data_IF_434715801523
#
_entry.id   IF_434715801523
#
_cell.length_a   1.000
_cell.length_b   1.000
_cell.length_c   1.000
_cell.angle_alpha   90.00
_cell.angle_beta   90.00
_cell.angle_gamma   90.00
#
_symmetry.space_group_name_H-M   'P 1'
#
loop_
_entity.id
_entity.type
_entity.pdbx_description
1 polymer ?
#
# COMPACT_ATOMS: atom_id res chain seq x y z
N UNK A 1 -14.17 4.05 -31.15
CA UNK A 1 -13.83 2.44 -31.23
C UNK A 1 -12.65 2.05 -31.76
N UNK A 2 -11.21 3.24 -31.95
CA UNK A 2 -10.30 2.19 -32.09
C UNK A 2 -9.52 1.82 -31.12
N UNK A 3 -9.54 2.45 -29.70
CA UNK A 3 -8.55 2.18 -28.78
C UNK A 3 -8.92 0.74 -28.33
N UNK A 4 -10.11 0.26 -28.42
CA UNK A 4 -10.17 -1.42 -27.72
C UNK A 4 -9.59 -2.42 -28.64
N UNK A 5 -9.01 -2.30 -29.83
CA UNK A 5 -8.82 -3.26 -30.97
C UNK A 5 -7.12 -3.10 -30.82
N UNK A 6 -6.72 -2.16 -30.31
CA UNK A 6 -4.94 -2.44 -29.79
C UNK A 6 -4.35 -3.07 -28.46
N UNK A 7 -5.60 -2.42 -27.34
CA UNK A 7 -5.32 -2.35 -25.99
C UNK A 7 -4.73 -3.96 -25.48
N UNK A 8 -5.45 -4.94 -26.77
CA UNK A 8 -5.32 -6.67 -26.28
C UNK A 8 -3.85 -7.29 -27.16
N UNK A 9 -2.69 -6.24 -28.07
CA UNK A 9 -2.23 -7.08 -28.08
C UNK A 9 -0.71 -7.07 -27.78
N UNK A 10 -0.23 -8.18 -27.36
CA UNK A 10 1.15 -7.64 -26.45
C UNK A 10 2.33 -8.32 -26.94
N UNK A 11 3.28 -7.78 -27.19
CA UNK A 11 4.33 -8.10 -27.88
C UNK A 11 5.74 -8.54 -26.71
N UNK A 12 6.30 -9.37 -26.61
CA UNK A 12 7.74 -10.61 -26.24
C UNK A 12 8.79 -10.30 -26.84
N UNK A 13 9.36 -9.73 -26.69
CA UNK A 13 11.26 -9.96 -27.18
C UNK A 13 11.98 -9.77 -26.47
N UNK A 14 13.23 -10.80 -26.75
CA UNK A 14 13.69 -10.70 -24.97
C UNK A 14 15.60 -10.92 -26.26
N UNK A 15 15.95 -10.07 -26.81
CA UNK A 15 17.62 -9.87 -27.03
C UNK A 15 18.26 -8.79 -26.77
N UNK A 16 19.38 -9.03 -27.07
CA UNK A 16 20.64 -8.15 -26.29
C UNK A 16 21.53 -7.51 -27.56
N UNK A 17 21.45 -7.87 -29.01
CA UNK A 17 22.14 -7.44 -30.32
C UNK A 17 20.73 -7.93 -31.12
N UNK A 18 19.81 -6.62 -31.49
CA UNK A 18 18.58 -7.37 -32.50
C UNK A 18 18.30 -5.96 -33.52
N UNK A 19 18.26 -5.77 -34.64
CA UNK A 19 18.32 -5.18 -35.92
C UNK A 19 16.69 -4.46 -35.49
N UNK A 20 16.54 -3.42 -35.84
CA UNK A 20 15.74 -2.62 -35.99
C UNK A 20 14.20 -3.81 -36.97
N UNK A 21 14.77 -4.31 -38.17
CA UNK A 21 13.71 -4.78 -39.20
C UNK A 21 13.74 -6.14 -38.46
N UNK A 22 14.28 -6.50 -37.58
CA UNK A 22 13.77 -8.03 -36.62
C UNK A 22 13.07 -7.55 -35.88
N UNK A 23 13.15 -6.57 -35.05
CA UNK A 23 12.08 -6.43 -34.06
C UNK A 23 11.02 -5.84 -34.31
N UNK A 24 10.57 -5.33 -35.67
CA UNK A 24 9.81 -4.73 -36.39
C UNK A 24 9.06 -6.21 -36.87
N UNK A 25 9.83 -7.01 -37.05
CA UNK A 25 9.18 -8.04 -38.00
C UNK A 25 8.38 -9.30 -36.53
N UNK A 26 9.23 -9.02 -35.69
CA UNK A 26 8.39 -10.11 -34.10
C UNK A 26 7.06 -9.33 -33.98
N UNK A 27 7.25 -7.78 -34.01
CA UNK A 27 5.80 -7.13 -33.72
C UNK A 27 4.80 -7.70 -34.54
N UNK A 28 5.20 -7.64 -35.86
CA UNK A 28 4.46 -7.75 -37.20
C UNK A 28 3.72 -9.12 -36.83
N UNK A 29 4.58 -10.42 -36.49
CA UNK A 29 4.19 -12.06 -36.43
C UNK A 29 3.01 -11.79 -35.46
N UNK A 30 3.39 -11.37 -33.84
CA UNK A 30 2.91 -11.68 -32.88
C UNK A 30 1.64 -11.20 -33.04
N UNK A 31 1.16 -9.33 -33.70
CA UNK A 31 0.36 -8.61 -33.45
C UNK A 31 -0.21 -8.63 -34.58
N UNK A 32 -0.15 -9.42 -35.61
CA UNK A 32 -0.79 -9.15 -36.79
C UNK A 32 -0.74 -7.84 -37.54
N UNK A 33 0.04 -7.00 -36.94
CA UNK A 33 -0.12 -5.87 -37.58
C UNK A 33 0.69 -5.60 -38.83
N UNK A 34 0.15 -4.68 -39.92
CA UNK A 34 0.96 -4.44 -40.96
C UNK A 34 1.90 -3.17 -40.82
N UNK A 35 3.08 -3.01 -40.64
CA UNK A 35 4.44 -2.39 -40.26
C UNK A 35 4.73 -2.42 -41.90
N UNK A 36 4.85 -0.83 -42.04
CA UNK A 36 5.32 -0.27 -43.14
C UNK A 36 6.08 0.62 -42.84
N UNK A 37 7.68 0.67 -43.92
CA UNK A 37 8.65 1.57 -43.91
C UNK A 37 9.52 1.42 -45.12
N UNK A 38 10.13 2.58 -45.05
CA UNK A 38 11.34 2.76 -46.27
C UNK A 38 12.37 1.71 -45.76
N UNK A 39 12.87 0.66 -46.36
CA UNK A 39 14.26 -0.08 -46.14
C UNK A 39 15.86 1.08 -45.93
N UNK A 40 15.46 1.67 -47.18
CA UNK A 40 16.63 3.13 -46.96
C UNK A 40 16.76 3.95 -45.85
N UNK A 41 15.73 4.00 -44.92
CA UNK A 41 15.48 5.05 -43.92
C UNK A 41 15.82 4.50 -42.39
N UNK A 42 15.29 2.78 -42.86
CA UNK A 42 15.88 1.91 -41.51
C UNK A 42 17.04 2.25 -40.60
N UNK A 43 17.20 2.39 -39.37
CA UNK A 43 18.18 2.30 -39.10
C UNK A 43 18.90 1.24 -38.65
N UNK A 44 20.18 1.04 -38.96
CA UNK A 44 20.58 -0.28 -38.80
C UNK A 44 21.20 -0.06 -37.55
N UNK A 45 20.81 0.26 -36.31
CA UNK A 45 21.70 0.12 -35.10
C UNK A 45 20.86 -1.11 -34.35
N UNK A 46 21.85 -1.87 -33.72
CA UNK A 46 21.55 -2.63 -32.75
C UNK A 46 20.46 -2.39 -31.81
N UNK A 47 19.72 -2.81 -31.39
CA UNK A 47 18.96 -2.54 -30.64
C UNK A 47 19.01 -3.56 -29.12
N UNK A 48 19.00 -3.46 -27.70
CA UNK A 48 18.89 -4.31 -26.49
C UNK A 48 17.03 -3.95 -26.24
N UNK A 49 16.40 -5.19 -26.46
CA UNK A 49 14.89 -4.78 -26.14
C UNK A 49 14.49 -6.51 -25.07
N UNK A 50 14.33 -5.49 -24.02
CA UNK A 50 13.37 -6.29 -23.01
C UNK A 50 11.90 -6.38 -23.00
N UNK A 51 11.08 -6.44 -23.66
CA UNK A 51 9.74 -6.60 -23.35
C UNK A 51 9.37 -7.43 -22.86
N UNK A 52 8.61 -7.70 -22.03
CA UNK A 52 7.44 -9.26 -21.65
C UNK A 52 5.69 -8.70 -21.26
N UNK A 53 5.46 -9.52 -22.85
CA UNK A 53 3.69 -8.70 -22.68
C UNK A 53 3.51 -7.38 -22.68
N UNK A 54 4.51 -6.78 -22.89
CA UNK A 54 4.24 -5.02 -23.50
C UNK A 54 2.95 -4.68 -23.96
N UNK A 55 2.49 -4.06 -23.89
CA UNK A 55 0.98 -3.27 -25.27
C UNK A 55 2.10 -3.17 -26.22
N UNK A 56 0.87 -2.87 -27.82
CA UNK A 56 2.02 -2.85 -28.74
C UNK A 56 2.36 -1.39 -28.62
N UNK A 57 1.68 -0.57 -28.25
CA UNK A 57 2.29 0.65 -28.14
C UNK A 57 3.48 1.21 -27.84
N UNK A 58 3.40 0.43 -26.23
CA UNK A 58 4.66 0.45 -25.71
C UNK A 58 6.22 -0.31 -26.45
N UNK A 59 5.42 -1.21 -26.93
CA UNK A 59 6.65 -2.27 -27.62
C UNK A 59 7.13 -1.08 -28.90
N UNK A 60 6.26 -0.79 -29.66
CA UNK A 60 6.48 0.39 -30.59
C UNK A 60 7.30 1.69 -30.29
N UNK A 61 6.96 2.27 -29.17
CA UNK A 61 7.59 3.28 -28.34
C UNK A 61 9.31 3.43 -28.02
N UNK A 62 9.49 1.86 -27.62
CA UNK A 62 11.08 1.70 -27.43
C UNK A 62 11.39 1.31 -28.33
N UNK A 63 10.90 0.55 -29.52
CA UNK A 63 11.91 -0.03 -30.41
C UNK A 63 12.16 1.56 -31.22
N UNK A 64 11.20 2.35 -31.55
CA UNK A 64 11.64 3.75 -31.99
C UNK A 64 12.44 4.53 -31.82
N UNK A 65 12.43 4.30 -30.46
CA UNK A 65 12.89 5.49 -29.02
C UNK A 65 14.47 5.44 -29.18
N UNK A 66 14.91 3.61 -29.34
CA UNK A 66 15.93 3.23 -29.24
C UNK A 66 16.73 3.61 -31.06
N UNK A 67 16.19 3.19 -31.87
CA UNK A 67 16.44 3.17 -33.10
C UNK A 67 16.61 5.21 -33.70
N UNK A 68 16.47 5.85 -32.83
CA UNK A 68 15.85 7.05 -33.47
C UNK A 68 15.21 7.53 -34.53
N UNK A 69 13.88 6.54 -34.79
CA UNK A 69 12.69 6.47 -35.48
C UNK A 69 11.14 7.13 -34.74
N UNK A 70 10.80 7.50 -35.71
CA UNK A 70 9.14 7.74 -35.02
C UNK A 70 8.26 6.56 -35.54
N UNK A 71 6.88 6.45 -34.86
CA UNK A 71 5.72 5.78 -35.57
C UNK A 71 4.58 6.41 -35.62
N UNK A 72 3.70 6.06 -36.43
CA UNK A 72 2.42 6.59 -36.54
C UNK A 72 1.19 5.60 -36.65
N UNK A 73 0.67 5.64 -35.76
CA UNK A 73 -0.72 4.54 -36.50
C UNK A 73 -1.33 4.86 -37.13
N UNK A 74 -2.03 4.25 -37.94
CA UNK A 74 -2.67 4.39 -39.19
C UNK A 74 -3.95 3.58 -39.24
N UNK A 75 -5.25 4.23 -39.98
CA UNK A 75 -6.18 2.61 -40.28
C UNK A 75 -5.69 1.78 -40.84
N UNK A 76 -7.08 0.81 -40.06
CA UNK A 76 -6.94 -0.46 -40.83
C UNK A 76 -5.86 -1.25 -40.65
N UNK A 77 -5.31 -0.93 -39.01
CA UNK A 77 -4.09 -1.79 -38.03
C UNK A 77 -2.89 -1.71 -39.39
N UNK A 78 -2.52 -0.22 -39.59
CA UNK A 78 -1.26 -0.33 -40.48
C UNK A 78 -0.67 0.06 -39.49
N UNK A 79 0.93 0.31 -39.06
CA UNK A 79 1.57 1.79 -38.68
C UNK A 79 2.75 1.70 -39.50
N UNK A 80 2.80 2.94 -39.50
CA UNK A 80 4.17 3.50 -40.72
C UNK A 80 5.36 3.94 -39.40
N UNK A 81 6.74 3.09 -39.79
CA UNK A 81 8.16 3.75 -39.22
C UNK A 81 8.89 4.73 -39.98
N UNK A 82 8.71 6.16 -39.31
CA UNK A 82 9.14 7.07 -40.06
C UNK A 82 10.62 7.59 -39.57
N UNK A 83 11.58 8.13 -40.23
CA UNK A 83 12.29 8.79 -39.85
C UNK A 83 11.99 10.06 -39.09
N UNK A 84 12.96 10.15 -37.94
CA UNK A 84 12.98 11.93 -37.58
C UNK A 84 13.21 13.13 -38.21
N UNK A 85 12.22 13.36 -39.15
CA UNK A 85 12.67 14.44 -39.91
C UNK A 85 13.03 16.04 -39.22
N UNK A 86 13.87 16.65 -39.07
CA UNK A 86 14.49 17.51 -38.24
C UNK A 86 14.47 19.05 -39.08
N UNK A 87 13.94 18.70 -40.58
CA UNK A 87 13.36 19.88 -41.17
C UNK A 87 12.47 20.38 -41.54
N UNK A 88 11.27 19.42 -41.05
CA UNK A 88 9.85 19.48 -41.44
C UNK A 88 9.51 20.55 -40.51
N UNK A 89 8.55 21.47 -41.44
CA UNK A 89 7.59 22.40 -40.54
C UNK A 89 7.05 21.80 -39.48
N UNK A 90 7.15 22.75 -38.35
CA UNK A 90 6.67 21.98 -36.81
C UNK A 90 5.48 23.15 -36.20
N UNK A 91 4.66 22.42 -36.05
CA UNK A 91 3.61 23.05 -35.03
C UNK A 91 3.90 23.40 -33.13
N UNK A 92 3.64 24.22 -32.40
CA UNK A 92 3.65 24.01 -31.49
C UNK A 92 2.38 23.78 -30.61
N UNK A 93 1.82 23.54 -29.81
CA UNK A 93 0.68 23.32 -28.53
C UNK A 93 1.43 23.92 -27.29
N UNK A 94 0.92 24.71 -26.86
CA UNK A 94 0.79 24.79 -25.81
C UNK A 94 -0.37 24.85 -24.57
N UNK A 95 -0.06 24.66 -23.04
CA UNK A 95 -0.98 24.58 -22.39
C UNK A 95 -0.77 24.67 -20.73
N UNK A 96 -1.87 24.48 -19.84
CA UNK A 96 -1.86 24.57 -18.36
C UNK A 96 -2.87 23.01 -18.06
N UNK A 97 -2.33 22.30 -17.44
CA UNK A 97 -3.32 21.33 -16.77
C UNK A 97 -3.12 21.24 -14.99
N UNK A 98 -4.55 21.21 -14.68
CA UNK A 98 -4.60 21.26 -13.38
C UNK A 98 -5.32 19.96 -13.12
N UNK A 99 -5.54 19.85 -11.79
CA UNK A 99 -6.10 18.71 -11.17
C UNK A 99 -8.40 19.28 -10.84
N UNK A 100 -8.67 19.08 -10.02
CA UNK A 100 -9.82 18.52 -9.74
C UNK A 100 -10.21 19.51 -8.52
N UNK A 101 -8.97 20.06 -7.82
CA UNK A 101 -8.90 21.18 -6.54
C UNK A 101 -8.50 22.92 -7.30
N UNK A 102 -7.89 22.89 -8.79
CA UNK A 102 -7.76 24.09 -9.63
C UNK A 102 -5.87 23.91 -9.30
N UNK A 103 -5.12 23.02 -8.50
CA UNK A 103 -3.76 22.93 -8.37
C UNK A 103 -2.80 22.51 -9.62
N UNK A 104 -1.67 23.25 -9.90
CA UNK A 104 -1.01 22.34 -11.13
C UNK A 104 -0.54 21.09 -11.24
N UNK A 105 -1.08 20.25 -12.44
CA UNK A 105 -0.61 19.02 -12.13
C UNK A 105 1.25 18.74 -12.87
N UNK A 106 1.52 19.03 -12.02
CA UNK A 106 3.49 19.21 -12.18
C UNK A 106 3.74 17.53 -12.87
N UNK A 107 4.68 17.68 -13.59
CA UNK A 107 4.94 15.75 -14.39
C UNK A 107 4.34 15.39 -15.27
N UNK A 108 3.10 15.72 -15.56
CA UNK A 108 2.16 15.08 -16.48
C UNK A 108 2.67 15.08 -17.34
N UNK A 109 2.31 13.87 -17.84
CA UNK A 109 3.01 13.21 -19.33
C UNK A 109 1.53 13.32 -20.44
N UNK A 110 2.49 14.25 -21.49
CA UNK A 110 1.48 15.14 -22.67
C UNK A 110 2.33 14.02 -24.46
N UNK A 111 1.45 13.61 -24.87
CA UNK A 111 1.89 12.67 -25.60
C UNK A 111 0.58 12.39 -27.00
N UNK A 112 1.07 13.09 -28.21
CA UNK A 112 0.28 12.55 -29.46
C UNK A 112 0.03 11.49 -29.29
N UNK A 113 -1.43 10.97 -29.67
CA UNK A 113 -1.47 9.12 -29.55
C UNK A 113 -0.71 8.43 -30.49
N UNK A 114 -0.68 7.65 -30.61
CA UNK A 114 0.15 6.53 -31.79
C UNK A 114 1.44 7.12 -31.89
N UNK A 115 1.85 8.12 -31.40
CA UNK A 115 3.26 8.66 -32.10
C UNK A 115 3.92 8.72 -30.83
N UNK A 116 5.28 9.18 -30.65
CA UNK A 116 6.36 9.28 -30.30
C UNK A 116 6.80 10.67 -29.86
N UNK A 117 5.65 11.68 -30.46
CA UNK A 117 6.06 13.08 -29.93
C UNK A 117 5.24 13.55 -28.76
N UNK A 118 6.13 13.89 -27.98
CA UNK A 118 5.44 13.98 -26.08
C UNK A 118 6.37 14.86 -25.54
N UNK A 119 5.83 15.58 -24.72
CA UNK A 119 6.49 16.55 -23.62
C UNK A 119 5.89 16.44 -22.12
N UNK A 120 6.65 17.04 -20.99
CA UNK A 120 6.38 17.08 -20.12
C UNK A 120 5.60 17.93 -19.18
N UNK A 121 4.79 18.42 -18.37
CA UNK A 121 4.35 19.72 -17.87
C UNK A 121 5.24 19.84 -16.81
N UNK A 122 5.44 20.94 -16.57
CA UNK A 122 6.49 21.92 -15.00
C UNK A 122 5.75 22.20 -14.26
N UNK A 123 6.76 22.81 -13.19
CA UNK A 123 6.05 23.19 -11.94
C UNK A 123 4.72 23.99 -12.03
N UNK A 124 4.38 24.80 -12.57
CA UNK A 124 3.69 25.24 -12.68
C UNK A 124 2.02 24.74 -13.57
N UNK A 125 2.36 23.45 -13.73
CA UNK A 125 1.39 22.85 -14.71
C UNK A 125 1.37 22.85 -16.13
N UNK A 126 2.28 24.09 -16.76
CA UNK A 126 2.60 24.25 -18.23
C UNK A 126 3.15 23.30 -18.97
N UNK A 127 2.79 22.92 -20.43
CA UNK A 127 3.80 22.35 -21.08
C UNK A 127 3.68 22.83 -22.73
N UNK A 128 4.61 22.97 -23.01
CA UNK A 128 4.86 23.00 -24.14
C UNK A 128 5.24 21.61 -25.53
N UNK A 129 4.79 21.31 -26.67
CA UNK A 129 4.36 20.63 -27.11
C UNK A 129 4.90 20.92 -28.15
N UNK A 130 6.36 20.48 -29.43
CA UNK A 130 6.61 20.70 -30.32
C UNK A 130 6.56 19.32 -31.75
N UNK A 131 5.64 19.51 -32.74
CA UNK A 131 5.52 18.45 -33.37
C UNK A 131 5.33 18.41 -34.90
N UNK A 132 5.79 17.58 -35.87
CA UNK A 132 5.83 18.40 -37.32
C UNK A 132 3.98 18.18 -37.95
N UNK A 133 4.19 19.24 -38.78
CA UNK A 133 2.70 19.27 -39.21
C UNK A 133 2.07 18.27 -40.20
N UNK A 134 2.73 17.14 -40.48
CA UNK A 134 2.50 16.35 -41.51
C UNK A 134 1.91 14.98 -40.24
N UNK A 135 1.40 15.04 -39.21
CA UNK A 135 1.49 14.40 -38.01
C UNK A 135 0.10 14.28 -38.45
N UNK A 136 -0.73 12.63 -38.28
CA UNK A 136 -1.70 12.62 -39.16
C UNK A 136 -2.51 12.30 -38.01
N UNK A 137 -2.09 12.07 -36.49
CA UNK A 137 -2.79 11.73 -35.65
C UNK A 137 -3.30 13.19 -34.56
N UNK A 138 -4.57 13.50 -34.44
CA UNK A 138 -5.37 14.38 -34.22
C UNK A 138 -5.84 14.43 -32.02
N UNK A 139 -4.99 13.04 -31.63
CA UNK A 139 -5.78 13.28 -30.54
C UNK A 139 -4.11 13.36 -29.41
N UNK A 140 -4.80 14.12 -28.77
CA UNK A 140 -3.66 14.31 -27.46
C UNK A 140 -3.61 13.92 -26.28
N UNK A 141 -3.17 12.81 -26.13
CA UNK A 141 -3.51 11.93 -24.28
C UNK A 141 -2.52 13.07 -23.26
N UNK A 142 -3.49 12.63 -22.31
CA UNK A 142 -2.60 13.50 -20.83
C UNK A 142 -2.85 12.20 -19.82
N UNK A 143 -1.74 11.90 -19.54
CA UNK A 143 -1.67 11.18 -18.08
C UNK A 143 -0.73 11.66 -17.24
N UNK A 144 -1.54 11.21 -16.05
CA UNK A 144 -0.68 11.18 -14.66
C UNK A 144 -0.99 10.13 -13.48
N UNK A 145 0.32 9.67 -12.92
CA UNK A 145 0.11 8.62 -12.07
C UNK A 145 -1.24 9.25 -10.52
N UNK A 146 -2.32 8.03 -10.60
CA UNK A 146 -3.42 8.47 -10.16
C UNK A 146 -4.34 8.96 -10.38
N UNK A 147 -4.26 9.87 -11.81
CA UNK A 147 -5.31 10.35 -12.53
C UNK A 147 -5.92 10.07 -13.35
N UNK A 148 -6.79 9.96 -14.02
CA UNK A 148 -7.45 9.87 -15.16
C UNK A 148 -7.14 10.14 -16.06
N UNK A 149 -6.65 9.01 -17.61
CA UNK A 149 -5.89 9.77 -18.62
C UNK A 149 -7.20 10.33 -19.05
N UNK A 150 -6.99 12.10 -19.68
CA UNK A 150 -7.53 12.66 -20.45
C UNK A 150 -7.15 12.63 -22.41
N UNK A 151 -8.30 12.87 -22.98
CA UNK A 151 -7.89 12.39 -24.65
C UNK A 151 -8.63 13.83 -25.02
N UNK A 152 -7.51 14.73 -25.52
CA UNK A 152 -8.62 16.05 -26.16
C UNK A 152 -8.12 16.06 -27.78
N UNK A 153 -9.37 16.64 -28.74
CA UNK A 153 -8.62 16.91 -30.00
C UNK A 153 -8.18 17.92 -30.05
N UNK A 154 -7.26 17.79 -31.20
CA UNK A 154 -5.76 18.92 -31.07
C UNK A 154 -6.25 19.82 -33.09
N UNK A 155 -6.74 19.35 -33.65
CA UNK A 155 -7.66 20.29 -35.05
C UNK A 155 -6.72 21.27 -34.83
N UNK A 156 -6.97 22.74 -35.12
CA UNK A 156 -6.17 23.78 -35.00
C UNK A 156 -6.06 24.92 -34.11
N UNK A 157 -6.40 24.04 -32.89
CA UNK A 157 -5.92 24.72 -31.56
C UNK A 157 -4.39 24.51 -31.04
N UNK A 158 -4.46 25.81 -30.51
CA UNK A 158 -2.60 25.66 -30.16
C UNK A 158 -2.54 25.68 -28.62
N UNK A 159 -3.30 25.89 -28.05
CA UNK A 159 -3.79 26.45 -26.57
C UNK A 159 -4.69 25.49 -25.68
N UNK A 160 -4.72 24.97 -24.56
CA UNK A 160 -5.12 23.64 -23.85
C UNK A 160 -5.14 24.00 -22.64
N UNK A 161 -6.28 24.31 -22.08
CA UNK A 161 -6.73 24.41 -20.64
C UNK A 161 -7.37 22.66 -19.88
N UNK A 162 -6.69 22.00 -19.52
CA UNK A 162 -6.79 20.34 -19.31
C UNK A 162 -6.88 20.42 -17.97
N UNK A 163 -8.35 19.95 -17.05
CA UNK A 163 -8.64 19.39 -16.15
C UNK A 163 -8.42 18.08 -15.73
N UNK A 164 -7.59 17.62 -15.08
CA UNK A 164 -7.43 16.19 -15.26
C UNK A 164 -8.28 15.54 -13.31
N UNK A 165 -8.96 14.40 -13.47
CA UNK A 165 -9.68 13.90 -12.40
C UNK A 165 -8.60 12.96 -11.89
N UNK A 166 -8.52 12.91 -10.44
CA UNK A 166 -8.36 11.95 -9.40
C UNK A 166 -9.10 10.87 -10.24
N UNK A 167 -7.91 9.57 -10.43
CA UNK A 167 -8.30 7.89 -10.38
C UNK A 167 -8.17 7.58 -9.31
N UNK A 168 -9.44 6.99 -8.85
CA UNK A 168 -9.81 6.07 -7.75
C UNK A 168 -9.78 4.79 -8.50
N UNK A 169 -8.51 4.15 -8.65
CA UNK A 169 -8.23 3.17 -9.25
C UNK A 169 -7.75 2.45 -8.04
N UNK A 170 -8.67 0.80 -7.58
CA UNK A 170 -8.01 -0.16 -6.55
C UNK A 170 -6.82 -0.76 -7.75
N UNK A 171 -5.49 -0.66 -7.21
CA UNK A 171 -4.70 -0.49 -7.96
C UNK A 171 -4.40 -2.40 -7.76
N UNK A 172 -4.58 -2.77 -8.75
CA UNK A 172 -4.29 -4.54 -9.38
C UNK A 172 -3.07 -4.58 -9.37
N UNK A 173 -1.82 -4.19 -8.18
CA UNK A 173 -0.44 -4.02 -8.41
C UNK A 173 0.21 -5.30 -8.60
N UNK A 174 0.38 -5.51 -10.18
CA UNK A 174 1.64 -6.20 -10.99
C UNK A 174 3.05 -6.57 -10.78
N UNK A 175 3.45 -6.67 -9.60
CA UNK A 175 4.67 -6.86 -8.87
C UNK A 175 5.30 -8.33 -10.00
N UNK A 176 6.38 -7.42 -10.59
CA UNK A 176 7.07 -8.88 -11.62
C UNK A 176 8.22 -9.16 -10.61
N UNK A 177 8.06 -10.00 -9.65
CA UNK A 177 9.00 -11.00 -9.04
C UNK A 177 9.43 -11.88 -9.77
N UNK A 178 10.45 -12.54 -10.13
CA UNK A 178 11.01 -13.44 -10.21
C UNK A 178 10.55 -14.63 -9.66
N UNK A 179 10.45 -15.72 -10.12
CA UNK A 179 10.46 -17.49 -9.53
C UNK A 179 8.75 -16.82 -9.38
N UNK A 180 7.77 -17.49 -10.14
CA UNK A 180 6.61 -18.32 -9.59
C UNK A 180 5.02 -17.02 -9.48
N UNK A 181 4.75 -17.37 -10.94
CA UNK A 181 3.44 -16.42 -10.68
C UNK A 181 1.81 -17.60 -10.36
N UNK A 182 1.72 -16.62 -8.78
CA UNK A 182 -0.04 -17.09 -8.50
C UNK A 182 -0.33 -15.94 -8.01
N UNK A 183 -0.93 -15.35 -8.41
CA UNK A 183 -1.87 -13.70 -8.20
C UNK A 183 -2.28 -14.30 -6.74
N UNK A 184 -2.36 -13.09 -5.66
CA UNK A 184 -2.86 -13.50 -4.21
C UNK A 184 -4.61 -13.48 -4.44
N UNK A 185 -4.74 -12.68 -5.60
CA UNK A 185 -6.31 -13.12 -6.49
C UNK A 185 -6.82 -14.33 -6.51
N UNK A 186 -6.16 -15.21 -7.39
CA UNK A 186 -6.57 -16.26 -7.76
C UNK A 186 -6.74 -17.51 -6.30
N UNK A 187 -6.99 -16.92 -5.87
CA UNK A 187 -7.34 -17.88 -4.12
C UNK A 187 -8.48 -17.93 -3.98
N UNK A 188 -9.53 -18.58 -4.30
CA UNK A 188 -11.17 -18.52 -4.24
C UNK A 188 -11.36 -18.70 -3.09
N UNK A 189 -10.62 -18.53 -1.80
CA UNK A 189 -10.39 -18.30 -0.43
C UNK A 189 -10.66 -17.37 0.37
N UNK A 190 -11.07 -16.55 1.20
CA UNK A 190 -11.54 -15.40 1.69
C UNK A 190 -10.20 -14.41 2.46
N UNK A 191 -9.85 -14.05 1.59
CA UNK A 191 -8.95 -12.91 2.05
C UNK A 191 -9.06 -11.52 2.57
N UNK A 192 -8.33 -11.23 3.55
CA UNK A 192 -8.93 -9.54 3.99
C UNK A 192 -7.77 -8.78 3.94
N UNK A 193 -7.78 -8.24 3.39
CA UNK A 193 -6.24 -7.03 2.99
C UNK A 193 -6.94 -5.67 3.42
N UNK A 194 -6.00 -4.73 4.06
CA UNK A 194 -6.34 -3.50 3.97
C UNK A 194 -4.99 -2.66 3.96
N UNK A 195 -4.95 -1.48 3.17
CA UNK A 195 -4.11 -1.14 2.96
C UNK A 195 -4.00 0.46 3.52
N UNK A 196 -2.77 1.11 3.17
CA UNK A 196 -2.49 2.39 3.65
C UNK A 196 -3.23 3.00 4.23
N UNK A 197 -4.32 3.41 3.73
CA UNK A 197 -5.46 4.54 3.98
C UNK A 197 -6.34 4.20 4.87
N UNK A 198 -6.72 2.75 5.46
CA UNK A 198 -7.09 2.51 6.81
C UNK A 198 -6.04 2.24 7.92
N UNK A 199 -4.78 1.83 7.75
CA UNK A 199 -3.73 1.26 8.67
C UNK A 199 -3.31 3.17 9.29
N UNK A 200 -3.41 4.10 8.45
CA UNK A 200 -2.93 5.58 8.91
C UNK A 200 -4.39 6.27 9.75
N UNK A 201 -5.27 5.26 9.83
CA UNK A 201 -6.73 6.29 10.46
C UNK A 201 -6.23 5.60 11.72
N UNK A 202 -5.46 4.24 12.10
CA UNK A 202 -5.43 3.77 13.13
C UNK A 202 -4.29 4.35 14.09
N UNK A 203 -4.67 5.19 14.85
CA UNK A 203 -3.12 5.73 15.67
C UNK A 203 -3.29 4.43 16.92
N UNK A 204 -2.48 3.59 16.19
CA UNK A 204 -2.47 2.20 17.25
C UNK A 204 -0.97 1.95 17.59
N UNK A 205 -0.35 1.69 18.61
CA UNK A 205 1.22 1.82 18.58
C UNK A 205 1.50 0.26 18.44
N UNK A 206 1.21 -0.37 18.36
CA UNK A 206 1.41 -2.05 17.96
C UNK A 206 0.49 -2.57 16.90
N UNK A 207 1.42 -3.28 16.02
CA UNK A 207 1.22 -3.49 14.67
C UNK A 207 0.01 -4.81 14.83
N UNK A 208 0.00 -5.44 16.06
CA UNK A 208 -0.63 -6.39 16.86
C UNK A 208 -2.00 -6.04 16.79
N UNK A 209 -2.40 -4.87 17.09
CA UNK A 209 -2.98 -4.64 17.61
C UNK A 209 -4.33 -3.86 16.29
N UNK A 210 -3.45 -3.71 15.52
CA UNK A 210 -4.39 -3.33 13.83
C UNK A 210 -5.07 -4.47 13.39
N UNK A 211 -4.36 -5.97 13.88
CA UNK A 211 -5.21 -7.05 13.20
C UNK A 211 -6.74 -7.04 13.77
N UNK A 212 -6.96 -6.18 14.82
CA UNK A 212 -8.21 -6.20 15.31
C UNK A 212 -9.21 -5.97 14.51
N UNK A 213 -9.07 -5.28 13.53
CA UNK A 213 -10.01 -4.71 12.76
C UNK A 213 -9.63 -4.83 11.07
N UNK A 214 -9.08 -5.95 10.95
CA UNK A 214 -8.87 -6.22 9.08
C UNK A 214 -9.73 -7.16 9.10
N UNK A 215 -10.19 -7.96 9.95
CA UNK A 215 -11.47 -9.36 9.28
C UNK A 215 -12.45 -9.85 10.29
N UNK A 216 -13.84 -9.78 9.48
CA UNK A 216 -14.07 -10.55 10.29
C UNK A 216 -13.55 -11.91 10.70
N UNK A 217 -13.60 -12.89 11.87
CA UNK A 217 -13.19 -13.91 12.40
C UNK A 217 -11.70 -14.09 12.67
N UNK A 218 -11.01 -12.96 12.93
CA UNK A 218 -9.96 -12.57 13.35
C UNK A 218 -10.25 -12.18 15.32
N UNK A 219 -9.38 -12.96 15.99
CA UNK A 219 -9.80 -12.16 17.17
C UNK A 219 -8.45 -11.79 18.03
N UNK A 220 -8.32 -10.74 18.80
CA UNK A 220 -7.08 -10.23 19.34
C UNK A 220 -7.16 -10.45 20.77
N UNK A 221 -6.61 -11.26 21.36
CA UNK A 221 -6.92 -11.29 22.92
C UNK A 221 -5.76 -10.66 23.74
N UNK A 222 -5.65 -9.41 24.38
CA UNK A 222 -4.84 -8.59 25.11
C UNK A 222 -4.71 -9.53 26.49
N UNK A 223 -3.94 -10.18 26.78
CA UNK A 223 -3.84 -10.63 27.95
C UNK A 223 -3.67 -10.25 29.26
N UNK A 224 -3.20 -9.18 29.01
CA UNK A 224 -3.37 -7.92 30.22
C UNK A 224 -3.17 -6.55 29.72
N UNK A 225 -3.45 -5.35 30.76
CA UNK A 225 -3.76 -4.12 30.19
C UNK A 225 -2.11 -3.43 30.50
N UNK A 226 -1.22 -4.22 29.61
CA UNK A 226 0.48 -3.10 29.95
C UNK A 226 0.67 -3.35 28.31
N UNK A 227 0.23 -2.01 28.51
CA UNK A 227 1.13 -1.29 26.83
C UNK A 227 2.15 -1.49 26.92
N UNK A 228 2.38 -2.42 24.99
CA UNK A 228 3.58 -2.91 24.71
C UNK A 228 3.83 -4.79 25.06
N UNK A 229 2.83 -5.16 25.68
CA UNK A 229 3.07 -6.90 25.80
C UNK A 229 2.21 -7.25 24.59
N UNK A 230 3.15 -8.59 23.93
CA UNK A 230 2.60 -9.29 22.61
C UNK A 230 1.42 -9.91 22.71
N UNK A 231 0.29 -9.48 21.80
CA UNK A 231 -0.70 -9.92 21.63
C UNK A 231 -0.86 -11.20 21.25
N UNK A 232 -1.83 -11.59 21.54
CA UNK A 232 -2.62 -13.37 21.08
C UNK A 232 -3.43 -12.47 20.04
N UNK A 233 -2.93 -13.37 18.69
CA UNK A 233 -3.98 -13.35 17.69
C UNK A 233 -4.35 -14.66 17.22
N UNK A 234 -5.65 -14.84 16.75
CA UNK A 234 -6.24 -15.51 16.23
C UNK A 234 -7.54 -15.95 15.26
N UNK A 235 -6.81 -16.61 13.81
CA UNK A 235 -7.77 -16.53 12.77
C UNK A 235 -8.55 -17.75 13.05
N UNK A 236 -10.02 -17.90 13.19
CA UNK A 236 -10.69 -18.94 12.59
C UNK A 236 -11.20 -19.57 14.09
N UNK A 237 -10.78 -19.29 15.60
CA UNK A 237 -11.69 -19.89 16.41
C UNK A 237 -10.41 -20.72 16.76
N UNK A 238 -10.70 -22.04 18.07
CA UNK A 238 -10.03 -22.81 18.46
C UNK A 238 -10.02 -23.90 17.71
N UNK A 239 -8.89 -24.04 16.70
CA UNK A 239 -8.28 -25.12 16.35
C UNK A 239 -7.71 -26.43 16.78
N UNK A 240 -6.94 -26.24 18.21
CA UNK A 240 -6.38 -27.37 18.82
C UNK A 240 -6.62 -27.01 20.38
N UNK A 241 -7.33 -28.30 21.42
CA UNK A 241 -6.91 -28.04 22.78
C UNK A 241 -5.48 -28.06 23.21
N UNK A 242 -4.39 -28.80 22.68
CA UNK A 242 -3.32 -28.50 23.14
C UNK A 242 -2.14 -28.01 22.82
N UNK A 243 -2.36 -27.68 21.32
CA UNK A 243 -1.50 -26.87 20.35
C UNK A 243 -1.57 -25.48 20.39
N UNK A 244 -0.43 -24.56 19.77
CA UNK A 244 -0.54 -23.49 19.33
C UNK A 244 -1.62 -23.45 18.26
N UNK A 245 -2.20 -22.14 18.73
CA UNK A 245 -3.72 -21.49 17.85
C UNK A 245 -3.14 -20.27 17.06
N UNK A 246 -1.94 -19.62 17.09
CA UNK A 246 -1.18 -18.57 16.51
C UNK A 246 -1.29 -18.64 14.90
N UNK A 247 -1.41 -18.06 13.97
CA UNK A 247 -1.38 -17.74 12.73
C UNK A 247 0.30 -17.77 12.70
N UNK A 248 0.42 -18.23 11.35
CA UNK A 248 1.85 -17.86 10.82
C UNK A 248 2.01 -16.52 10.61
N UNK A 249 3.28 -15.76 10.80
CA UNK A 249 3.10 -14.35 10.67
C UNK A 249 4.36 -14.39 9.31
N UNK A 250 4.09 -13.70 8.03
CA UNK A 250 5.21 -13.56 7.23
C UNK A 250 5.66 -12.37 7.56
N UNK A 251 7.06 -11.66 7.13
CA UNK A 251 7.24 -10.22 6.76
C UNK A 251 8.38 -10.55 5.73
N UNK A 252 7.40 -9.56 4.58
CA UNK A 252 8.24 -9.32 3.88
C UNK A 252 8.57 -10.25 2.39
N UNK A 253 7.82 -11.67 2.80
CA UNK A 253 7.90 -12.91 2.22
C UNK A 253 9.19 -13.70 3.72
N UNK A 254 8.80 -13.70 4.39
CA UNK A 254 9.88 -14.22 5.08
C UNK A 254 9.03 -14.60 6.14
N UNK A 255 8.79 -15.90 6.74
CA UNK A 255 7.98 -16.66 7.41
C UNK A 255 8.34 -16.41 9.24
N UNK A 256 8.00 -15.81 10.06
CA UNK A 256 8.42 -15.67 11.59
C UNK A 256 7.96 -16.51 12.38
N UNK A 257 8.57 -17.15 13.12
CA UNK A 257 8.28 -18.07 14.06
C UNK A 257 7.57 -17.14 15.59
N UNK A 258 8.12 -16.06 15.69
CA UNK A 258 8.04 -15.50 17.09
C UNK A 258 7.26 -14.19 16.82
N UNK A 259 5.83 -13.83 17.34
CA UNK A 259 4.83 -13.22 17.14
C UNK A 259 5.49 -11.92 18.15
N UNK A 260 6.72 -11.56 18.63
CA UNK A 260 6.80 -10.67 19.26
C UNK A 260 8.08 -9.71 18.31
N UNK A 261 8.60 -10.06 16.87
CA UNK A 261 8.97 -9.78 15.46
C UNK A 261 8.01 -8.85 15.11
N UNK A 262 6.77 -8.82 15.39
CA UNK A 262 5.81 -7.66 14.89
C UNK A 262 5.40 -6.48 15.65
N UNK A 263 5.77 -7.14 17.35
CA UNK A 263 6.10 -5.71 17.68
C UNK A 263 7.26 -4.83 17.59
N UNK A 264 8.26 -5.23 16.89
CA UNK A 264 9.83 -4.50 16.60
C UNK A 264 9.29 -3.60 15.32
N UNK A 265 8.48 -3.61 14.54
CA UNK A 265 8.22 -3.13 13.23
C UNK A 265 7.50 -1.91 13.99
N UNK A 266 7.45 -0.97 13.27
CA UNK A 266 6.66 0.35 13.58
C UNK A 266 5.69 0.44 12.38
N UNK A 267 4.35 0.92 12.69
CA UNK A 267 3.54 0.89 11.96
C UNK A 267 2.87 1.36 10.61
N UNK A 268 4.38 3.08 10.79
CA UNK A 268 4.57 4.06 9.71
C UNK A 268 5.68 3.10 8.80
N UNK A 269 6.36 1.67 8.86
CA UNK A 269 7.15 1.39 7.98
C UNK A 269 6.20 -0.19 7.57
N UNK A 270 4.94 0.05 7.70
CA UNK A 270 4.09 -1.28 7.13
C UNK A 270 3.02 -0.51 6.01
N UNK A 271 3.54 -1.29 4.82
CA UNK A 271 2.78 -0.56 3.55
C UNK A 271 1.39 -1.60 3.51
N UNK A 272 1.38 -2.70 3.90
CA UNK A 272 0.09 -3.14 4.04
C UNK A 272 -0.14 -4.77 4.89
N UNK A 273 -1.19 -5.34 5.34
CA UNK A 273 -1.76 -6.18 6.23
C UNK A 273 -2.41 -7.08 5.39
N UNK A 274 -2.13 -8.67 5.52
CA UNK A 274 -2.75 -9.19 4.67
C UNK A 274 -3.20 -10.67 5.48
N UNK A 275 -4.18 -10.96 5.72
CA UNK A 275 -5.05 -12.26 6.46
C UNK A 275 -5.47 -13.11 5.25
N UNK A 276 -4.58 -14.76 5.09
CA UNK A 276 -5.39 -15.81 4.72
C UNK A 276 -5.77 -16.47 5.68
N UNK A 277 -6.84 -16.37 5.64
CA UNK A 277 -8.07 -17.77 6.64
C UNK A 277 -8.32 -19.11 5.65
N UNK A 278 -7.96 -19.11 4.97
CA UNK A 278 -8.18 -20.41 4.13
C UNK A 278 -7.44 -21.68 3.83
N UNK A 279 -7.43 -22.56 3.35
CA UNK A 279 -6.39 -23.68 2.56
C UNK A 279 -5.61 -23.33 1.71
N UNK A 280 -5.96 -22.03 1.29
CA UNK A 280 -4.75 -21.65 0.25
C UNK A 280 -3.82 -21.27 0.69
N UNK A 281 -3.45 -20.68 2.21
CA UNK A 281 -2.15 -20.40 2.76
C UNK A 281 -1.61 -21.85 3.05
N UNK A 282 -2.57 -22.87 3.24
CA UNK A 282 -1.76 -24.05 3.67
C UNK A 282 -0.35 -24.64 2.42
N UNK A 283 -1.68 -24.36 1.24
CA UNK A 283 -0.59 -24.97 0.02
C UNK A 283 0.44 -24.00 -0.53
N UNK A 284 0.61 -22.71 0.30
CA UNK A 284 1.75 -21.81 0.37
C UNK A 284 2.88 -22.18 0.94
N UNK A 285 2.67 -22.15 2.67
CA UNK A 285 3.16 -22.30 3.72
C UNK A 285 3.35 -23.89 4.75
N UNK A 286 2.97 -24.51 4.07
CA UNK A 286 2.38 -26.20 4.59
C UNK A 286 1.62 -26.17 5.78
N UNK A 287 1.99 -26.73 6.46
CA UNK A 287 1.27 -27.04 7.81
C UNK A 287 1.17 -26.44 9.10
N UNK A 288 2.33 -25.66 8.65
CA UNK A 288 2.35 -24.00 9.71
C UNK A 288 1.68 -23.23 9.16
N UNK A 289 0.88 -23.40 8.52
CA UNK A 289 -0.26 -22.08 8.02
C UNK A 289 -1.75 -22.64 8.30
N UNK A 290 -1.93 -24.01 8.91
CA UNK A 290 -3.21 -24.51 9.31
C UNK A 290 -4.31 -23.46 10.23
N UNK A 291 -3.42 -22.57 10.85
CA UNK A 291 -4.27 -21.42 11.59
C UNK A 291 -4.36 -20.09 10.97
N UNK A 292 -3.97 -19.83 9.70
CA UNK A 292 -4.28 -19.15 9.10
C UNK A 292 -2.98 -18.36 9.03
N UNK A 293 -2.32 -17.36 7.73
CA UNK A 293 -1.28 -16.83 7.92
C UNK A 293 -1.74 -15.33 7.54
N UNK A 294 -0.96 -14.67 8.38
CA UNK A 294 -0.42 -12.87 8.78
C UNK A 294 0.55 -12.34 7.90
N UNK A 295 0.63 -12.00 6.57
CA UNK A 295 1.74 -11.54 5.88
C UNK A 295 1.81 -9.92 6.18
N UNK A 296 2.47 -9.33 6.60
CA UNK A 296 2.90 -7.76 6.45
C UNK A 296 3.88 -7.70 5.39
N UNK A 297 3.77 -6.57 4.51
CA UNK A 297 4.83 -6.21 4.01
C UNK A 297 5.14 -4.57 4.27
N UNK A 298 6.76 -4.77 4.24
CA UNK A 298 7.06 -2.95 4.51
C UNK A 298 7.25 -2.36 3.24
N UNK A 299 7.33 -0.82 3.41
CA UNK A 299 7.36 0.28 2.61
C UNK A 299 8.87 -0.12 2.06
N UNK A 300 9.25 -0.15 0.74
CA UNK A 300 9.80 -0.39 0.05
C UNK A 300 10.47 1.20 -0.78
N UNK A 301 11.82 1.29 -0.90
CA UNK A 301 12.72 2.60 -1.77
C UNK A 301 11.84 2.36 -3.02
N UNK A 302 11.34 3.11 -3.37
CA UNK A 302 11.20 2.60 -5.20
C UNK A 302 12.85 3.41 -5.98
N UNK A 303 13.15 2.38 -6.56
CA UNK A 303 14.41 3.05 -7.31
C UNK A 303 13.81 4.19 -8.00
N UNK A 304 14.66 5.04 -8.40
CA UNK A 304 14.79 6.44 -9.59
C UNK A 304 13.34 7.51 -8.57
N UNK A 305 13.04 7.29 -7.61
CA UNK A 305 11.82 7.74 -6.55
C UNK A 305 12.99 8.89 -5.76
N UNK A 306 12.77 10.27 -5.58
CA UNK A 306 13.79 11.38 -5.08
C UNK A 306 13.03 10.78 -3.74
N UNK A 307 14.12 10.90 -2.44
CA UNK A 307 14.15 10.78 -1.09
C UNK A 307 12.87 11.64 -0.58
N UNK A 308 11.61 10.64 -0.11
CA UNK A 308 10.86 11.19 0.37
C UNK A 308 10.36 11.30 1.87
N UNK A 309 11.39 12.57 2.65
CA UNK A 309 11.59 12.61 4.32
C UNK A 309 10.32 12.83 4.78
N UNK A 310 9.54 11.98 5.17
CA UNK A 310 8.44 11.87 6.03
C UNK A 310 8.58 12.31 7.10
N UNK A 311 8.61 13.38 8.18
CA UNK A 311 9.18 13.15 8.97
C UNK A 311 7.68 13.41 10.03
N UNK A 312 7.26 12.46 10.85
CA UNK A 312 6.12 12.37 11.82
C UNK A 312 7.00 12.16 13.40
N UNK A 313 6.69 13.74 14.09
CA UNK A 313 6.63 13.24 15.74
C UNK A 313 5.41 13.15 16.29
N UNK A 314 5.12 12.39 16.65
CA UNK A 314 4.21 11.85 17.74
C UNK A 314 4.37 11.87 19.27
N UNK A 315 3.63 12.56 19.63
CA UNK A 315 4.31 12.76 21.54
C UNK A 315 2.91 12.06 21.89
N UNK A 316 2.46 10.52 22.18
CA UNK A 316 1.46 9.95 23.08
C UNK A 316 1.57 10.22 24.46
N UNK A 317 0.85 10.63 25.04
CA UNK A 317 0.58 10.66 26.67
C UNK A 317 -0.75 9.67 26.84
N UNK A 318 0.15 8.47 27.28
CA UNK A 318 -1.02 7.29 27.67
C UNK A 318 -1.53 7.81 29.02
N UNK A 319 -2.46 8.57 29.47
CA UNK A 319 -3.14 8.35 30.82
C UNK A 319 -4.46 7.33 31.06
N UNK A 320 -3.94 6.67 32.21
CA UNK A 320 -5.23 5.60 32.71
C UNK A 320 -5.96 6.59 32.92
N UNK A 321 -7.53 5.79 32.58
CA UNK A 321 -9.06 6.40 33.15
C UNK A 321 -9.18 6.14 34.17
N UNK A 322 -9.22 7.04 35.16
CA UNK A 322 -9.44 7.19 36.69
C UNK A 322 -10.90 6.95 36.82
N UNK A 323 -11.36 6.15 36.74
CA UNK A 323 -12.83 5.66 36.75
C UNK A 323 -13.30 4.51 38.02
N UNK A 324 -11.49 4.11 38.39
CA UNK A 324 -12.00 3.21 39.98
C UNK A 324 -11.33 3.88 40.82
N UNK A 325 -11.74 4.42 42.13
CA UNK A 325 -11.29 4.61 43.03
C UNK A 325 -11.43 3.45 44.54
N UNK A 326 -9.99 3.08 44.60
CA UNK A 326 -10.09 1.83 45.50
C UNK A 326 -10.71 2.94 47.15
N UNK A 327 -11.13 2.27 48.22
CA UNK A 327 -10.83 3.02 48.96
C UNK A 327 -9.92 3.28 49.63
N UNK A 328 -9.46 4.26 50.31
CA UNK A 328 -7.95 4.43 51.32
C UNK A 328 -8.15 4.17 52.69
N UNK A 329 -6.88 3.63 53.37
CA UNK A 329 -6.91 3.07 54.29
C UNK A 329 -7.95 3.10 55.57
N UNK A 330 -7.89 4.39 55.07
CA UNK A 330 -8.86 4.79 56.03
C UNK A 330 -10.74 4.91 56.03
N UNK A 331 -10.89 4.42 54.76
CA UNK A 331 -12.64 4.10 54.40
C UNK A 331 -12.30 2.73 54.25
N UNK A 332 -11.33 1.91 53.68
CA UNK A 332 -11.18 0.60 54.53
C UNK A 332 -11.63 -0.11 55.54
N UNK A 333 -11.13 0.79 56.50
CA UNK A 333 -11.17 0.14 58.02
C UNK A 333 -12.75 0.90 58.70
N UNK A 334 -13.21 2.05 57.83
CA UNK A 334 -14.54 2.15 57.99
C UNK A 334 -15.63 0.53 57.77
N UNK A 335 -15.20 0.32 56.54
CA UNK A 335 -16.21 -0.37 55.99
C UNK A 335 -16.06 -1.66 56.63
N UNK A 336 -14.43 -2.17 56.89
CA UNK A 336 -14.68 -3.39 57.35
C UNK A 336 -15.06 -3.58 58.97
N UNK A 337 -15.11 -2.27 59.60
CA UNK A 337 -15.61 -1.70 61.08
C UNK A 337 -17.44 -1.78 60.68
N UNK A 338 -18.45 -1.48 59.82
CA UNK A 338 -19.11 -1.66 59.53
C UNK A 338 -19.97 -2.84 59.49
N UNK A 339 -18.78 -4.15 58.33
CA UNK A 339 -19.39 -4.93 58.08
C UNK A 339 -19.28 -6.60 59.34
N UNK A 340 -17.73 -5.33 60.48
CA UNK A 340 -17.51 -6.54 61.89
C UNK A 340 -19.16 -5.75 62.33
N UNK A 341 -19.39 -4.51 62.58
CA UNK A 341 -20.66 -4.49 63.18
C UNK A 341 -22.15 -5.31 62.68
N UNK A 342 -22.15 -5.36 61.26
CA UNK A 342 -23.50 -6.05 61.04
C UNK A 342 -23.34 -8.21 61.27
N UNK A 343 -21.79 -8.35 61.12
CA UNK A 343 -21.74 -9.76 61.08
C UNK A 343 -21.88 -9.93 62.51
N UNK A 344 -21.97 -9.19 63.70
CA UNK A 344 -22.33 -9.65 65.05
C UNK A 344 -23.40 -9.59 65.31
N UNK A 345 -24.59 -9.29 64.39
CA UNK A 345 -26.53 -8.83 64.44
C UNK A 345 -26.44 -10.47 63.95
N UNK A 346 -25.65 -11.11 62.95
CA UNK A 346 -26.19 -12.63 62.84
C UNK A 346 -25.45 -13.99 63.46
N UNK A 347 -24.29 -13.46 63.83
CA UNK A 347 -22.91 -14.26 64.61
C UNK A 347 -22.55 -13.57 66.09
N UNK A 348 -23.20 -13.18 67.41
CA UNK A 348 -22.75 -12.21 68.58
C UNK A 348 -21.45 -13.00 68.52
N UNK A 349 -20.80 -13.98 68.60
CA UNK A 349 -20.08 -15.08 69.08
C UNK A 349 -18.35 -14.92 67.71
N UNK A 350 -18.87 -14.21 67.07
CA UNK A 350 -17.86 -13.74 65.92
C UNK A 350 -16.20 -12.95 66.77
N UNK A 351 -15.48 -13.90 67.14
CA UNK A 351 -14.23 -13.71 67.55
C UNK A 351 -13.07 -12.11 66.87
N UNK A 352 -13.32 -12.27 65.14
CA UNK A 352 -12.60 -11.61 64.56
C UNK A 352 -13.45 -10.41 64.46
N UNK A 353 -14.97 -10.09 64.53
CA UNK A 353 -15.62 -8.62 64.40
C UNK A 353 -15.89 -8.13 65.88
N UNK A 354 -15.94 -9.08 67.18
CA UNK A 354 -15.39 -8.52 68.36
C UNK A 354 -13.93 -7.77 68.06
N UNK A 355 -12.73 -8.14 67.96
CA UNK A 355 -11.60 -7.81 67.59
C UNK A 355 -11.78 -6.34 67.52
N UNK A 356 -11.91 -6.61 66.40
CA UNK A 356 -12.40 -5.84 65.03
C UNK A 356 -12.84 -4.19 65.70
N UNK A 357 -13.47 -4.27 66.29
CA UNK A 357 -14.55 -3.47 67.72
C UNK A 357 -14.34 -2.90 68.48
N UNK A 358 -13.31 -3.51 69.20
CA UNK A 358 -12.63 -3.69 70.43
C UNK A 358 -11.88 -1.80 70.26
N UNK A 359 -12.36 -0.66 71.62
CA UNK A 359 -11.76 0.49 71.78
C UNK A 359 -10.12 0.41 71.36
N UNK A 360 -9.23 1.15 70.24
CA UNK A 360 -7.99 0.95 70.32
C UNK A 360 -7.54 -0.29 69.52
N UNK A 361 -8.18 -0.96 68.87
CA UNK A 361 -7.91 -2.49 68.20
C UNK A 361 -6.66 -1.87 66.83
N UNK A 362 -5.52 -2.49 67.27
CA UNK A 362 -4.34 -2.23 66.39
C UNK A 362 -4.60 -3.69 65.20
N UNK A 363 -5.71 -4.31 65.08
CA UNK A 363 -6.09 -5.57 63.99
C UNK A 363 -6.18 -5.18 62.79
N UNK A 364 -6.38 -3.98 62.59
CA UNK A 364 -6.40 -3.29 60.89
C UNK A 364 -5.15 -2.65 60.36
N UNK A 365 -4.13 -2.42 61.47
CA UNK A 365 -3.00 -1.66 61.96
C UNK A 365 -3.32 0.00 61.19
N UNK A 366 -1.97 0.78 60.81
CA UNK A 366 -2.00 2.14 61.08
C UNK A 366 -1.86 2.53 59.61
N UNK A 367 -1.52 1.82 59.00
CA UNK A 367 -0.91 2.01 57.24
C UNK A 367 -1.97 3.17 56.73
N UNK A 368 -1.77 3.82 56.13
CA UNK A 368 -2.32 4.41 54.96
C UNK A 368 -1.81 4.39 53.64
N UNK A 369 -1.03 3.13 53.13
CA UNK A 369 -0.18 4.20 52.15
C UNK A 369 -1.11 3.98 50.69
N UNK A 370 -1.14 4.65 49.57
CA UNK A 370 -1.33 4.46 48.37
C UNK A 370 -0.87 3.67 47.74
N UNK A 371 -0.87 2.22 47.98
CA UNK A 371 -0.28 1.28 47.09
C UNK A 371 -0.65 1.42 45.69
N UNK A 372 -1.60 1.86 45.44
CA UNK A 372 -2.16 2.34 43.82
C UNK A 372 -1.10 3.30 43.37
N UNK A 373 -1.05 4.27 43.82
CA UNK A 373 -0.10 5.82 43.58
C UNK A 373 1.46 4.94 43.54
N UNK A 374 1.78 4.24 44.50
CA UNK A 374 2.78 3.77 44.54
C UNK A 374 3.70 2.66 43.85
N UNK A 375 2.75 2.58 42.80
CA UNK A 375 2.76 0.83 41.90
C UNK A 375 2.87 1.65 40.19
N UNK A 376 2.44 2.96 40.48
CA UNK A 376 2.57 3.76 39.16
C UNK A 376 4.14 4.04 38.69
N UNK A 377 4.29 3.64 37.35
CA UNK A 377 5.64 4.53 36.61
C UNK A 377 4.65 5.13 35.56
N UNK A 378 5.12 6.37 35.31
CA UNK A 378 5.03 7.14 34.21
C UNK A 378 5.61 6.92 33.31
N UNK A 379 5.50 6.10 32.04
CA UNK A 379 6.14 5.75 31.02
C UNK A 379 6.67 6.51 30.29
N UNK A 380 7.30 8.05 29.76
CA UNK A 380 7.43 8.61 28.56
C UNK A 380 7.64 7.99 27.09
N UNK A 381 6.82 7.94 26.42
CA UNK A 381 7.28 6.61 25.23
C UNK A 381 7.98 8.14 24.10
N UNK A 382 9.11 8.13 23.14
CA UNK A 382 9.43 8.92 22.33
C UNK A 382 9.22 8.01 21.22
N UNK A 383 8.58 7.75 20.33
CA UNK A 383 8.51 7.15 19.03
C UNK A 383 9.46 8.23 18.01
N UNK A 384 10.89 8.17 17.24
CA UNK A 384 11.39 8.91 16.42
C UNK A 384 12.23 8.10 15.75
N UNK A 385 11.02 8.13 14.25
CA UNK A 385 11.50 7.64 12.86
C UNK A 385 12.77 7.90 12.69
N UNK A 386 14.03 7.26 13.02
CA UNK A 386 15.51 7.00 11.36
C UNK A 386 15.13 7.38 10.34
#
# INVERSE_FOLDING_TARGET
MFANVLADKTVTIKSENISVKEALNMVKKQTGIHIMYEDATLNNVPLKLTLNKEPLEQALSVICSQAGMRYELVENNYVLILPIDRNAKRRTITGVIKDDMGEPVIGASIVIQGTTFGTVANMDGQFMLSYPENTKNDELMISFIGMQTVKEKIGNRHVFNVKMESEVTNLDEVVVVGYGTSSVKDLTGSVASVGLKQLSQLNTPNVTSMLQNLAAGVQVSQNTGVPGETVRVRVRGATSLTGSNEPLYVIDGVPVEDPSMLDAISPNDIQSMDVLKDASAAAIYGSRAANGVVIVTTKKGVEGSKPTVNFNYNVTTDVQIKNFRILYGDEWRETVRRFAKETLVYDPSNQYALEILEPNSTALGSANTNWFDEVKQTAIRHNAPT
#
